data_IF_551260132818
#
_entry.id   IF_551260132818
#
_cell.length_a   1.000
_cell.length_b   1.000
_cell.length_c   1.000
_cell.angle_alpha   90.00
_cell.angle_beta   90.00
_cell.angle_gamma   90.00
#
_symmetry.space_group_name_H-M   'P 1'
#
loop_
_entity.id
_entity.type
_entity.pdbx_description
1 polymer ?
#
# COMPACT_ATOMS: atom_id res chain seq x y z
N UNK A 1 18.21 30.43 -23.30
CA UNK A 1 18.35 29.92 -25.03
C UNK A 1 18.82 28.34 -24.28
N UNK A 2 19.22 28.02 -23.18
CA UNK A 2 19.21 26.37 -22.28
C UNK A 2 17.89 25.77 -22.41
N UNK A 3 17.01 26.38 -21.56
CA UNK A 3 15.51 25.86 -21.11
C UNK A 3 15.03 24.75 -21.94
N UNK A 4 14.94 26.02 -23.36
CA UNK A 4 14.16 25.44 -24.62
C UNK A 4 14.68 24.31 -25.41
N UNK A 5 16.45 24.23 -24.89
CA UNK A 5 16.82 22.92 -25.34
C UNK A 5 16.79 21.33 -24.40
N UNK A 6 16.61 22.19 -23.04
CA UNK A 6 16.34 20.99 -22.10
C UNK A 6 15.18 20.03 -22.66
N UNK A 7 14.14 20.92 -22.81
CA UNK A 7 12.81 20.95 -22.82
C UNK A 7 12.62 19.77 -24.59
N UNK A 8 12.79 20.76 -25.14
CA UNK A 8 12.99 19.80 -27.07
C UNK A 8 13.71 18.40 -26.72
N UNK A 9 15.03 18.16 -26.16
CA UNK A 9 15.65 17.21 -26.03
C UNK A 9 14.73 16.30 -25.08
N UNK A 10 14.19 16.55 -24.36
CA UNK A 10 13.26 15.76 -23.07
C UNK A 10 11.88 14.91 -23.98
N UNK A 11 11.91 16.01 -25.07
CA UNK A 11 10.32 15.84 -26.17
C UNK A 11 10.48 14.96 -27.15
N UNK A 12 12.20 14.92 -27.62
CA UNK A 12 12.57 14.08 -28.30
C UNK A 12 13.01 12.35 -27.82
N UNK A 13 13.37 12.98 -26.60
CA UNK A 13 13.85 11.58 -25.79
C UNK A 13 12.43 10.46 -25.07
N UNK A 14 11.61 11.18 -25.05
CA UNK A 14 10.41 11.23 -24.66
C UNK A 14 9.52 10.69 -26.25
N UNK A 15 9.36 11.27 -27.42
CA UNK A 15 9.20 10.41 -28.52
C UNK A 15 10.04 9.29 -28.98
N UNK A 16 11.24 8.69 -28.99
CA UNK A 16 12.18 7.93 -29.43
C UNK A 16 11.73 6.71 -28.13
N UNK A 17 11.52 7.14 -26.86
CA UNK A 17 10.88 5.90 -26.19
C UNK A 17 9.30 5.41 -26.17
N UNK A 18 8.86 6.44 -27.06
CA UNK A 18 7.27 6.28 -27.62
C UNK A 18 7.30 5.41 -28.77
N UNK A 19 8.32 5.73 -29.55
CA UNK A 19 8.38 4.90 -30.35
C UNK A 19 8.50 3.69 -30.30
N UNK A 20 9.64 3.36 -29.23
CA UNK A 20 10.32 2.00 -29.20
C UNK A 20 8.99 1.38 -28.59
N UNK A 21 8.55 1.89 -28.07
CA UNK A 21 7.46 1.38 -26.50
C UNK A 21 5.90 0.64 -27.96
N UNK A 22 6.24 1.07 -28.86
CA UNK A 22 4.89 0.48 -30.05
C UNK A 22 5.14 -1.06 -30.16
N UNK A 23 4.60 -1.41 -29.01
CA UNK A 23 3.68 -3.16 -28.92
C UNK A 23 1.90 -2.59 -28.70
N UNK A 24 1.41 -3.08 -29.80
CA UNK A 24 -0.04 -2.76 -30.22
C UNK A 24 -1.19 -2.88 -28.75
N UNK A 25 -0.77 -3.58 -27.66
CA UNK A 25 -1.17 -3.92 -26.44
C UNK A 25 -1.29 -2.68 -25.70
N UNK A 26 -0.31 -1.62 -25.74
CA UNK A 26 0.29 -0.90 -24.78
C UNK A 26 -0.32 0.53 -24.99
N UNK A 27 -1.18 0.65 -26.13
CA UNK A 27 -1.62 2.37 -26.22
C UNK A 27 -2.78 2.88 -25.46
N UNK A 28 -3.79 1.95 -25.11
CA UNK A 28 -4.69 2.27 -24.85
C UNK A 28 -5.30 2.27 -23.56
N UNK A 29 -4.45 1.13 -22.58
CA UNK A 29 -3.96 1.64 -21.21
C UNK A 29 -2.85 2.73 -21.17
N UNK A 30 -2.00 3.29 -21.81
CA UNK A 30 -1.39 4.63 -21.90
C UNK A 30 -1.83 5.57 -21.94
N UNK A 31 -2.78 5.86 -22.67
CA UNK A 31 -3.97 6.91 -22.55
C UNK A 31 -4.39 7.11 -21.56
N UNK A 32 -4.91 5.84 -21.40
CA UNK A 32 -6.03 6.02 -19.49
C UNK A 32 -4.99 5.88 -18.84
N UNK A 33 -3.43 5.76 -18.86
CA UNK A 33 -2.88 6.46 -17.51
C UNK A 33 -2.50 8.09 -17.71
N UNK A 34 -2.45 8.87 -18.93
CA UNK A 34 -2.14 9.97 -19.16
C UNK A 34 -2.94 11.13 -18.72
N UNK A 35 -4.56 10.08 -18.63
CA UNK A 35 -5.62 11.29 -18.52
C UNK A 35 -5.73 11.10 -17.13
N UNK A 36 -5.15 9.83 -15.96
CA UNK A 36 -5.74 9.97 -14.47
C UNK A 36 -4.22 10.46 -13.96
N UNK A 37 -2.62 10.30 -14.31
CA UNK A 37 -1.77 11.08 -14.15
C UNK A 37 -0.67 12.03 -14.80
N UNK A 38 -0.18 12.67 -14.02
CA UNK A 38 0.74 13.56 -14.55
C UNK A 38 2.44 12.35 -15.44
N UNK A 39 2.35 13.62 -16.28
CA UNK A 39 3.74 12.82 -17.52
C UNK A 39 4.94 12.21 -16.54
N UNK A 40 5.28 12.70 -14.70
CA UNK A 40 6.04 12.10 -14.43
C UNK A 40 6.06 10.74 -14.05
N UNK A 41 4.86 10.77 -13.23
CA UNK A 41 4.63 9.48 -12.67
C UNK A 41 4.60 8.65 -14.14
N UNK A 42 3.68 9.11 -15.51
CA UNK A 42 3.75 8.27 -16.21
C UNK A 42 5.27 7.77 -16.91
N UNK A 43 6.31 8.44 -16.99
CA UNK A 43 7.91 8.31 -17.43
C UNK A 43 7.95 7.00 -16.06
N UNK A 44 7.96 7.42 -14.85
CA UNK A 44 8.32 6.48 -13.64
C UNK A 44 7.92 5.03 -13.76
N UNK A 45 6.82 4.99 -14.28
CA UNK A 45 6.21 3.43 -14.78
C UNK A 45 6.70 3.17 -15.50
N UNK A 46 6.86 4.08 -17.12
CA UNK A 46 7.42 3.32 -17.98
C UNK A 46 9.31 2.63 -17.54
N UNK A 47 9.74 3.76 -16.59
CA UNK A 47 11.42 3.14 -16.53
C UNK A 47 11.04 1.90 -15.61
N UNK A 48 10.24 1.68 -14.44
CA UNK A 48 10.00 0.61 -14.30
C UNK A 48 9.37 -0.67 -15.06
N UNK A 49 9.02 -0.73 -16.33
CA UNK A 49 8.52 -1.63 -17.12
C UNK A 49 9.69 -1.66 -18.33
N UNK A 50 10.82 -0.95 -18.26
CA UNK A 50 11.53 -0.83 -19.76
C UNK A 50 13.46 -1.77 -18.38
N UNK A 51 13.26 -1.29 -17.18
CA UNK A 51 14.50 -1.80 -16.40
C UNK A 51 13.88 -2.18 -15.05
N UNK A 52 12.83 -1.95 -14.47
CA UNK A 52 12.66 -2.95 -13.40
C UNK A 52 12.19 -3.74 -13.58
N UNK A 53 10.84 -4.08 -12.08
CA UNK A 53 10.80 -5.39 -12.04
C UNK A 53 9.29 -5.76 -12.61
N UNK A 54 8.47 -5.00 -13.54
CA UNK A 54 7.79 -4.93 -13.95
C UNK A 54 7.63 -5.41 -15.71
N UNK A 55 7.30 -6.60 -15.47
CA UNK A 55 6.79 -6.69 -17.39
C UNK A 55 5.73 -6.18 -18.43
N UNK A 56 4.32 -6.35 -17.72
CA UNK A 56 2.94 -5.30 -18.26
C UNK A 56 2.23 -5.21 -17.01
N UNK A 57 1.44 -3.96 -17.16
CA UNK A 57 0.68 -3.16 -16.56
C UNK A 57 -0.93 -3.69 -16.85
N UNK A 58 -1.86 -4.12 -15.98
CA UNK A 58 -3.28 -4.22 -16.79
C UNK A 58 -4.09 -3.43 -16.17
N UNK A 59 -5.54 -3.69 -16.41
CA UNK A 59 -6.59 -2.67 -15.59
C UNK A 59 -6.29 -2.53 -13.71
N UNK A 60 -7.10 -1.42 -14.04
CA UNK A 60 -7.33 -1.05 -12.29
C UNK A 60 -7.77 -2.01 -11.40
N UNK A 61 -7.41 -2.51 -10.14
CA UNK A 61 -8.00 -3.49 -9.49
C UNK A 61 -8.81 -2.32 -8.42
N UNK A 62 -8.00 -1.36 -7.87
CA UNK A 62 -9.06 -0.58 -7.13
C UNK A 62 -8.81 1.07 -7.37
N UNK A 63 -9.34 1.77 -7.36
CA UNK A 63 -9.21 2.66 -7.32
C UNK A 63 -9.87 3.91 -6.00
N UNK A 64 -9.06 4.56 -5.38
CA UNK A 64 -9.43 5.18 -4.02
C UNK A 64 -9.19 6.79 -4.35
N UNK A 65 -9.49 7.61 -3.12
CA UNK A 65 -9.01 9.22 -3.35
C UNK A 65 -7.23 9.70 -3.34
N UNK A 66 -6.65 8.61 -2.44
CA UNK A 66 -5.35 9.00 -2.30
C UNK A 66 -4.36 8.16 -3.59
N UNK A 67 -4.95 6.52 -3.87
CA UNK A 67 -4.39 6.00 -4.93
C UNK A 67 -4.70 5.00 -5.62
N UNK A 68 -4.53 4.98 -6.52
CA UNK A 68 -4.86 3.88 -7.77
C UNK A 68 -4.51 2.38 -7.53
N UNK A 69 -4.69 1.05 -7.40
CA UNK A 69 -3.89 -0.20 -7.16
C UNK A 69 -4.11 -0.63 -8.96
N UNK A 70 -2.78 -0.89 -9.58
CA UNK A 70 -3.21 -1.42 -11.00
C UNK A 70 -2.75 -3.34 -10.54
N UNK A 71 -3.44 -4.12 -11.12
CA UNK A 71 -2.77 -5.54 -12.07
C UNK A 71 -1.17 -5.60 -12.98
N UNK A 72 -0.16 -6.30 -12.32
CA UNK A 72 0.61 -6.32 -13.14
C UNK A 72 1.17 -7.74 -13.01
N UNK A 73 2.12 -7.92 -13.92
CA UNK A 73 2.76 -8.95 -14.35
C UNK A 73 4.33 -8.61 -14.10
N UNK A 74 5.26 -9.52 -13.50
CA UNK A 74 6.49 -9.33 -13.12
C UNK A 74 7.43 -10.16 -13.91
N UNK A 75 8.57 -10.04 -14.41
CA UNK A 75 9.94 -10.18 -15.47
C UNK A 75 9.64 -12.03 -15.29
N UNK A 76 8.97 -12.33 -14.26
CA UNK A 76 9.41 -13.64 -13.56
C UNK A 76 7.85 -14.53 -13.86
N UNK A 77 6.74 -13.55 -14.52
CA UNK A 77 5.30 -14.58 -14.64
C UNK A 77 4.51 -14.27 -13.43
N UNK A 78 5.31 -13.63 -12.10
CA UNK A 78 4.01 -13.56 -10.59
C UNK A 78 3.73 -12.24 -10.77
N UNK A 79 2.64 -12.53 -10.00
CA UNK A 79 1.44 -11.30 -10.12
C UNK A 79 1.84 -10.52 -8.99
N UNK A 80 1.87 -9.25 -9.88
CA UNK A 80 2.34 -7.58 -8.97
C UNK A 80 0.80 -6.80 -9.00
N UNK A 81 1.19 -6.07 -7.71
CA UNK A 81 0.16 -5.14 -7.73
C UNK A 81 0.74 -3.67 -7.72
N UNK A 82 0.70 -2.48 -8.65
CA UNK A 82 1.45 -1.49 -8.30
C UNK A 82 0.50 -0.51 -7.96
N UNK A 83 0.55 0.32 -6.64
CA UNK A 83 -0.16 1.66 -6.18
C UNK A 83 0.78 2.66 -6.43
N UNK A 84 -0.15 3.39 -7.40
CA UNK A 84 0.32 4.62 -7.71
C UNK A 84 -0.10 5.69 -7.09
N UNK A 85 0.20 6.46 -5.70
CA UNK A 85 -0.22 7.68 -5.08
C UNK A 85 -0.53 8.82 -5.80
N UNK A 86 -1.46 9.21 -6.06
CA UNK A 86 -2.24 10.50 -6.86
C UNK A 86 -1.48 11.93 -6.67
N UNK A 87 -0.86 12.46 -7.48
CA UNK A 87 0.09 13.91 -6.98
C UNK A 87 -1.08 15.22 -6.53
N UNK A 88 -2.63 14.75 -6.87
CA UNK A 88 -3.35 15.96 -7.26
C UNK A 88 -4.09 16.06 -6.04
N UNK A 89 -4.33 15.37 -4.91
CA UNK A 89 -5.47 15.10 -3.83
C UNK A 89 -5.50 16.14 -3.06
N UNK A 90 -6.10 17.19 -2.52
CA UNK A 90 -6.10 17.76 -1.55
C UNK A 90 -6.61 17.59 -0.38
N UNK A 91 -7.46 16.43 0.03
CA UNK A 91 -7.72 15.95 1.27
C UNK A 91 -6.54 15.23 1.89
N UNK A 92 -5.74 14.70 1.02
CA UNK A 92 -5.06 13.83 1.61
C UNK A 92 -3.79 14.81 2.41
N UNK A 93 -3.64 16.03 1.93
CA UNK A 93 -2.27 17.13 2.48
C UNK A 93 -2.73 17.24 3.67
N UNK A 94 -3.46 17.36 4.31
CA UNK A 94 -3.68 17.54 6.00
C UNK A 94 -3.43 16.19 6.69
N UNK A 95 -4.14 15.27 6.40
CA UNK A 95 -3.99 13.71 6.83
C UNK A 95 -2.84 12.87 7.17
N UNK A 96 -1.82 13.28 6.06
CA UNK A 96 -0.51 12.45 5.81
C UNK A 96 1.07 12.63 7.06
N UNK A 97 0.44 14.21 7.63
CA UNK A 97 1.61 14.84 8.11
C UNK A 97 1.84 14.09 9.53
N UNK A 98 0.36 14.05 10.25
CA UNK A 98 0.29 13.12 11.26
C UNK A 98 1.31 11.51 11.60
N UNK A 99 0.84 11.05 10.13
CA UNK A 99 1.79 9.63 10.27
C UNK A 99 3.52 9.97 10.19
N UNK A 100 3.94 10.98 9.52
CA UNK A 100 5.45 11.07 8.87
C UNK A 100 5.78 11.30 10.43
N UNK A 101 5.47 12.77 10.91
CA UNK A 101 5.77 13.57 11.96
C UNK A 101 6.19 12.46 13.17
N UNK A 102 7.60 13.10 13.46
CA UNK A 102 7.93 11.57 14.50
C UNK A 102 8.52 11.01 14.28
N UNK A 103 8.80 9.91 13.21
CA UNK A 103 9.53 9.68 12.42
C UNK A 103 10.76 9.53 11.81
N UNK A 104 11.68 8.86 12.87
CA UNK A 104 12.99 9.56 12.39
C UNK A 104 13.62 8.91 11.00
N UNK A 105 12.94 7.76 10.07
CA UNK A 105 13.42 7.48 8.89
C UNK A 105 12.77 8.40 7.94
N UNK A 106 12.20 9.17 8.06
CA UNK A 106 11.88 10.49 6.87
C UNK A 106 12.16 11.47 7.97
N UNK A 107 12.50 12.61 6.63
CA UNK A 107 11.80 14.04 6.52
C UNK A 107 10.70 14.51 6.51
N UNK A 108 10.35 15.79 7.03
CA UNK A 108 9.10 16.45 6.71
C UNK A 108 9.34 17.39 5.05
N UNK A 109 8.87 17.59 4.31
CA UNK A 109 8.61 18.60 3.76
C UNK A 109 7.81 19.22 2.96
N UNK A 110 7.85 20.49 2.84
CA UNK A 110 7.14 21.28 2.51
C UNK A 110 6.41 21.18 0.99
N UNK A 111 7.67 20.30 0.11
CA UNK A 111 7.16 19.96 -1.02
C UNK A 111 6.32 18.90 -1.41
N UNK A 112 4.78 19.10 -1.73
CA UNK A 112 3.84 18.20 -1.64
C UNK A 112 4.06 16.72 -2.58
N UNK A 113 5.06 17.44 -3.53
CA UNK A 113 5.07 15.75 -4.39
C UNK A 113 6.20 15.03 -3.35
N UNK A 114 7.23 15.91 -3.27
CA UNK A 114 8.37 15.20 -2.29
C UNK A 114 7.44 14.29 -1.00
N UNK A 115 6.36 14.71 -0.55
CA UNK A 115 5.75 14.30 0.70
C UNK A 115 4.86 13.08 0.11
N UNK A 116 4.63 13.19 -1.05
CA UNK A 116 3.77 11.70 -1.70
C UNK A 116 5.08 10.81 -1.73
N UNK A 117 6.17 11.00 -2.57
CA UNK A 117 7.22 10.22 -2.82
C UNK A 117 7.41 9.83 -1.22
N UNK A 118 7.78 10.63 -0.44
CA UNK A 118 8.10 9.88 1.15
C UNK A 118 6.92 8.97 2.00
N UNK A 119 5.61 9.44 0.93
CA UNK A 119 4.78 8.23 1.67
C UNK A 119 4.88 6.89 1.08
N UNK A 120 4.69 6.98 -0.20
CA UNK A 120 5.15 5.52 -1.03
C UNK A 120 6.53 5.00 -0.56
N UNK A 121 7.56 5.64 -0.28
CA UNK A 121 8.86 5.06 0.11
C UNK A 121 8.16 4.40 2.19
N UNK A 122 7.29 5.13 2.60
CA UNK A 122 7.40 5.14 4.03
C UNK A 122 6.52 3.74 3.66
N UNK A 123 5.62 3.56 2.94
CA UNK A 123 4.78 2.14 2.78
C UNK A 123 5.90 0.92 2.91
N UNK A 124 6.30 1.09 1.43
CA UNK A 124 7.53 0.14 1.48
C UNK A 124 8.44 -0.28 2.44
N UNK A 125 8.74 1.08 3.26
CA UNK A 125 9.86 0.23 4.85
C UNK A 125 8.52 -0.02 5.66
N UNK A 126 7.66 0.19 6.08
CA UNK A 126 6.45 -0.42 6.79
C UNK A 126 6.01 -1.84 6.77
N UNK A 127 5.68 -1.90 5.00
CA UNK A 127 5.59 -3.47 4.92
C UNK A 127 7.14 -4.51 4.68
N UNK A 128 8.36 -3.76 4.31
CA UNK A 128 9.46 -4.54 4.78
C UNK A 128 9.67 -4.81 5.66
N UNK A 129 9.51 -3.76 6.91
CA UNK A 129 9.38 -4.08 8.21
C UNK A 129 8.45 -5.09 8.96
N UNK A 130 7.42 -5.07 8.50
CA UNK A 130 6.19 -6.07 8.80
C UNK A 130 6.66 -7.61 8.58
N UNK A 131 7.37 -7.48 7.38
CA UNK A 131 7.33 -9.19 6.55
C UNK A 131 8.52 -9.60 7.15
N UNK A 132 9.33 -8.42 7.80
CA UNK A 132 10.68 -8.80 8.73
C UNK A 132 10.32 -9.47 9.50
N UNK A 133 9.08 -8.89 10.24
CA UNK A 133 8.65 -9.57 11.39
C UNK A 133 7.68 -10.83 11.50
N UNK A 134 7.86 -11.53 10.40
CA UNK A 134 6.89 -12.24 9.57
C UNK A 134 5.25 -12.26 9.93
N UNK A 135 4.70 -10.86 10.10
CA UNK A 135 3.69 -10.55 9.75
C UNK A 135 2.88 -10.75 7.88
N UNK A 136 2.19 -11.27 8.00
CA UNK A 136 1.66 -11.74 6.33
C UNK A 136 0.81 -9.88 6.03
N UNK A 137 1.52 -9.76 5.07
CA UNK A 137 1.39 -8.61 4.27
C UNK A 137 1.87 -8.67 2.69
N UNK A 138 1.66 -7.56 1.82
CA UNK A 138 2.00 -7.88 0.44
C UNK A 138 3.82 -7.49 0.83
N UNK A 139 4.22 -8.55 0.30
CA UNK A 139 6.20 -8.28 0.35
C UNK A 139 6.08 -7.21 -1.42
N UNK A 140 7.02 -6.31 -0.33
CA UNK A 140 7.06 -5.48 -1.06
C UNK A 140 8.26 -5.43 -2.06
N UNK A 141 8.59 -4.78 -2.98
CA UNK A 141 9.34 -5.09 -4.65
C UNK A 141 10.03 -4.41 -4.92
N UNK A 142 9.38 -3.44 -4.87
CA UNK A 142 10.22 -1.88 -5.23
C UNK A 142 9.62 -0.44 -5.45
N UNK A 143 9.89 0.64 -4.96
CA UNK A 143 9.63 2.05 -4.58
C UNK A 143 10.37 2.98 -5.45
N UNK A 144 9.36 3.56 -6.77
CA UNK A 144 10.12 4.64 -7.10
C UNK A 144 9.26 5.88 -7.70
N UNK A 145 9.84 7.12 -6.77
CA UNK A 145 8.57 8.24 -6.84
C UNK A 145 7.57 7.77 -5.98
N UNK A 146 6.68 8.12 -6.81
CA UNK A 146 5.51 7.54 -5.96
C UNK A 146 4.33 6.25 -6.57
N UNK A 147 5.11 5.49 -6.71
CA UNK A 147 4.87 4.43 -7.38
C UNK A 147 5.62 3.14 -6.33
N UNK A 148 4.43 2.34 -5.91
CA UNK A 148 5.00 1.37 -4.99
C UNK A 148 4.84 0.27 -6.02
N UNK A 149 5.61 -1.07 -6.09
CA UNK A 149 5.07 -2.67 -6.33
C UNK A 149 5.70 -3.46 -5.40
N UNK A 150 4.37 -3.99 -5.22
CA UNK A 150 4.30 -5.30 -4.32
C UNK A 150 3.93 -6.50 -4.55
N UNK A 151 3.58 -7.53 -4.32
CA UNK A 151 3.03 -8.66 -4.30
C UNK A 151 1.66 -8.70 -4.26
N UNK A 152 1.16 -8.88 -5.44
CA UNK A 152 -0.35 -9.02 -5.59
C UNK A 152 -0.93 -10.20 -4.76
N UNK A 153 -1.91 -9.84 -4.08
CA UNK A 153 -2.60 -10.80 -3.11
C UNK A 153 -3.98 -11.03 -4.01
N UNK A 154 -4.07 -12.08 -4.27
CA UNK A 154 -5.30 -12.62 -4.92
C UNK A 154 -4.82 -13.78 -6.56
N UNK A 155 -5.58 -13.91 -7.32
CA UNK A 155 -5.08 -14.95 -8.39
C UNK A 155 -5.91 -14.57 -9.66
N UNK A 156 -4.65 -14.97 -10.83
CA UNK A 156 -5.35 -14.35 -12.14
C UNK A 156 -5.84 -12.78 -12.01
N UNK A 157 -4.58 -12.19 -11.59
CA UNK A 157 -5.51 -10.72 -11.64
C UNK A 157 -6.77 -10.74 -11.24
N UNK A 158 -7.59 -11.10 -10.15
CA UNK A 158 -8.56 -10.76 -9.34
C UNK A 158 -8.11 -10.75 -7.95
N UNK A 159 -8.21 -9.78 -7.44
CA UNK A 159 -7.91 -9.70 -6.10
C UNK A 159 -8.72 -10.19 -5.24
N UNK A 160 -8.18 -10.74 -3.89
CA UNK A 160 -8.84 -11.71 -2.67
C UNK A 160 -9.51 -10.74 -2.45
N UNK A 161 -10.87 -11.27 -1.23
CA UNK A 161 -11.88 -10.52 -0.72
C UNK A 161 -11.28 -9.75 0.09
N UNK A 162 -11.77 -8.85 0.98
CA UNK A 162 -11.55 -8.08 2.06
C UNK A 162 -12.16 -9.37 3.00
N UNK A 163 -11.88 -8.47 4.42
CA UNK A 163 -12.71 -9.10 5.62
C UNK A 163 -14.16 -8.72 5.74
N UNK A 164 -14.66 -7.23 5.29
CA UNK A 164 -15.72 -6.82 5.02
C UNK A 164 -16.32 -7.59 4.14
N UNK A 165 -16.14 -8.30 3.20
CA UNK A 165 -16.40 -8.78 2.10
C UNK A 165 -17.42 -10.12 2.39
N UNK A 166 -16.13 -11.00 3.54
CA UNK A 166 -17.07 -12.35 3.42
C UNK A 166 -18.41 -12.65 3.94
N UNK A 167 -18.86 -13.53 3.92
CA UNK A 167 -19.97 -14.09 4.50
C UNK A 167 -19.90 -14.40 6.14
N UNK A 168 -21.31 -14.41 6.55
CA UNK A 168 -20.87 -14.87 7.98
C UNK A 168 -20.52 -15.99 8.11
N UNK A 169 -20.52 -17.20 7.32
CA UNK A 169 -20.14 -18.35 7.34
C UNK A 169 -18.77 -18.28 6.86
N UNK A 170 -17.79 -17.95 6.53
CA UNK A 170 -16.64 -17.64 6.07
C UNK A 170 -16.13 -16.78 6.82
N UNK A 171 -16.36 -16.24 7.74
CA UNK A 171 -15.40 -15.54 9.03
C UNK A 171 -15.49 -16.50 10.46
N UNK A 172 -14.44 -17.61 10.88
CA UNK A 172 -14.07 -18.17 12.09
C UNK A 172 -13.31 -17.79 12.66
N UNK A 173 -13.19 -18.71 13.58
CA UNK A 173 -12.30 -18.41 15.12
C UNK A 173 -10.51 -18.62 14.32
N UNK A 174 -10.68 -19.19 13.61
CA UNK A 174 -8.88 -19.40 12.94
C UNK A 174 -8.73 -17.92 12.48
N UNK A 175 -9.58 -17.17 11.34
CA UNK A 175 -9.18 -16.17 10.63
C UNK A 175 -9.38 -14.87 11.96
N UNK A 176 -9.92 -14.86 13.16
CA UNK A 176 -9.72 -14.03 14.34
C UNK A 176 -8.29 -14.25 14.63
N UNK A 177 -7.60 -15.84 14.94
CA UNK A 177 -6.38 -16.08 15.53
C UNK A 177 -5.53 -15.42 14.56
N UNK A 178 -5.23 -15.63 13.59
CA UNK A 178 -5.01 -15.21 12.84
C UNK A 178 -4.71 -13.77 12.79
N UNK A 179 -5.79 -12.90 12.57
CA UNK A 179 -5.53 -11.22 12.63
C UNK A 179 -4.96 -10.73 14.03
N UNK A 180 -5.37 -11.51 15.06
CA UNK A 180 -4.92 -10.87 16.51
C UNK A 180 -2.85 -11.27 16.60
N UNK A 181 -2.81 -12.85 16.09
CA UNK A 181 -1.67 -13.21 15.96
C UNK A 181 -0.57 -12.43 15.01
N UNK A 182 -1.21 -11.90 14.05
CA UNK A 182 -0.40 -10.92 12.76
C UNK A 182 -0.64 -9.13 13.79
N UNK A 183 -1.67 -8.99 14.28
CA UNK A 183 -1.18 -7.37 15.14
C UNK A 183 -0.38 -7.81 16.38
N UNK A 184 -0.29 -8.85 17.44
CA UNK A 184 0.63 -9.13 17.80
C UNK A 184 2.63 -8.98 17.41
N UNK A 185 2.26 -9.66 16.57
CA UNK A 185 3.93 -9.32 16.16
C UNK A 185 4.11 -7.86 15.04
N UNK A 186 3.05 -7.32 14.51
CA UNK A 186 2.86 -6.21 14.06
C UNK A 186 3.34 -4.85 15.27
N UNK A 187 2.69 -5.03 16.19
CA UNK A 187 3.61 -4.71 17.60
C UNK A 187 4.64 -5.02 18.51
N UNK A 188 4.60 -5.64 18.68
CA UNK A 188 5.84 -6.30 19.51
C UNK A 188 7.01 -6.82 18.40
N UNK A 189 7.17 -7.24 17.23
CA UNK A 189 8.60 -7.71 16.80
C UNK A 189 8.41 -6.61 15.49
N UNK A 190 7.55 -5.93 14.93
CA UNK A 190 7.91 -5.29 14.06
C UNK A 190 7.68 -3.44 14.67
N UNK A 191 7.72 -3.44 15.87
CA UNK A 191 7.34 -1.90 16.70
C UNK A 191 6.99 -1.05 15.28
N UNK A 192 5.80 -1.66 15.24
CA UNK A 192 4.53 -0.78 14.13
C UNK A 192 3.14 -0.69 15.32
N UNK A 193 2.50 0.18 14.52
CA UNK A 193 0.53 0.39 14.87
C UNK A 193 0.61 1.03 13.71
N UNK A 194 -0.89 0.18 12.90
CA UNK A 194 -1.13 0.08 11.69
C UNK A 194 -1.55 1.71 11.60
N UNK A 195 -2.83 2.11 12.62
CA UNK A 195 -3.15 3.35 12.62
C UNK A 195 -4.24 3.61 11.76
N UNK A 196 -5.13 2.35 11.21
CA UNK A 196 -6.01 2.35 10.33
C UNK A 196 -6.84 1.39 10.25
N UNK A 197 -6.32 0.38 11.14
CA UNK A 197 -6.81 -1.51 11.05
C UNK A 197 -8.24 -1.45 11.17
N UNK A 198 -9.02 -1.88 10.34
CA UNK A 198 -10.48 -2.40 9.90
C UNK A 198 -10.81 -3.83 8.94
N UNK A 199 -11.84 -4.38 8.71
CA UNK A 199 -12.34 -5.17 7.98
C UNK A 199 -12.32 -4.81 6.70
N UNK A 200 -11.84 -3.61 6.46
CA UNK A 200 -11.54 -2.45 5.23
C UNK A 200 -10.01 -3.02 4.11
N UNK A 201 -8.63 -3.45 5.66
CA UNK A 201 -7.93 -3.27 5.36
C UNK A 201 -7.14 -4.48 5.74
N UNK A 202 -7.99 -5.87 5.73
CA UNK A 202 -7.56 -7.45 5.55
C UNK A 202 -8.02 -7.59 4.54
N UNK A 203 -7.03 -8.33 3.86
CA UNK A 203 -7.60 -9.34 3.08
C UNK A 203 -7.49 -10.77 3.46
N UNK A 204 -8.33 -11.88 2.54
CA UNK A 204 -8.27 -13.12 2.93
C UNK A 204 -8.14 -13.58 1.92
N UNK A 205 -7.08 -14.46 1.95
CA UNK A 205 -6.68 -15.18 0.51
C UNK A 205 -6.07 -16.64 1.05
N UNK A 206 -6.04 -17.77 0.37
CA UNK A 206 -6.63 -19.16 0.47
C UNK A 206 -6.79 -19.96 2.45
N UNK A 207 -7.33 -18.70 3.17
CA UNK A 207 -7.70 -18.61 4.17
C UNK A 207 -6.85 -18.35 5.23
N UNK A 208 -6.10 -17.37 4.40
CA UNK A 208 -5.07 -16.40 5.71
C UNK A 208 -5.32 -14.97 5.39
N UNK A 209 -5.36 -14.53 6.78
CA UNK A 209 -5.64 -13.15 6.72
C UNK A 209 -4.38 -12.18 6.41
N UNK A 210 -4.23 -11.28 6.00
CA UNK A 210 -2.89 -10.43 5.44
C UNK A 210 -3.29 -9.04 5.81
N UNK A 211 -2.89 -8.22 6.24
CA UNK A 211 -2.81 -6.80 6.28
C UNK A 211 -1.82 -5.74 5.36
N UNK A 212 -2.82 -5.00 4.65
CA UNK A 212 -2.52 -4.27 3.68
C UNK A 212 -2.12 -2.57 4.00
N UNK A 213 -2.25 -1.57 3.21
CA UNK A 213 -2.08 -0.23 3.54
C UNK A 213 -1.60 0.16 4.44
N UNK A 214 -0.85 -0.66 4.79
CA UNK A 214 0.04 0.02 5.81
C UNK A 214 0.69 1.34 5.84
N UNK A 215 0.62 2.57 4.93
CA UNK A 215 0.97 3.79 4.57
C UNK A 215 0.69 4.47 5.99
N UNK A 216 -0.27 4.57 6.58
CA UNK A 216 -0.73 4.90 7.40
C UNK A 216 0.17 4.86 9.14
N UNK A 217 1.15 3.49 8.76
CA UNK A 217 1.51 2.89 10.12
C UNK A 217 2.50 3.93 10.75
N UNK A 218 2.09 3.50 12.29
CA UNK A 218 3.22 4.41 12.90
C UNK A 218 3.91 3.78 13.49
N UNK A 219 5.50 4.34 14.31
CA UNK A 219 6.35 3.49 14.87
C UNK A 219 5.57 3.72 16.10
N UNK A 220 6.17 2.12 17.09
CA UNK A 220 5.29 2.35 18.30
C UNK A 220 6.07 3.13 19.26
N UNK A 221 6.74 4.05 19.11
CA UNK A 221 7.26 5.53 19.55
C UNK A 221 6.63 6.55 19.54
N UNK A 222 5.83 6.63 18.39
CA UNK A 222 4.73 7.45 18.12
C UNK A 222 4.50 8.29 19.21
N UNK A 223 3.72 9.59 19.29
CA UNK A 223 3.06 9.75 20.31
C UNK A 223 1.27 10.00 20.56
N UNK A 224 0.99 9.30 19.15
CA UNK A 224 -0.18 8.54 19.11
C UNK A 224 -0.49 7.46 18.65
N UNK A 225 0.94 6.88 18.98
CA UNK A 225 0.83 5.40 19.06
C UNK A 225 -0.22 4.48 19.72
N UNK A 226 -0.82 4.19 21.35
CA UNK A 226 -1.30 4.30 21.91
C UNK A 226 -3.15 4.31 21.54
N UNK A 227 -3.44 5.61 21.31
CA UNK A 227 -4.88 6.56 20.30
C UNK A 227 -4.38 5.22 19.65
N UNK A 228 -4.23 5.24 18.23
CA UNK A 228 -4.04 4.67 17.44
C UNK A 228 -4.11 2.77 17.43
N UNK A 229 -3.28 2.33 18.46
CA UNK A 229 -3.65 0.76 18.41
C UNK A 229 -4.86 0.74 19.26
N UNK A 230 -5.53 0.87 20.00
CA UNK A 230 -7.07 1.33 20.83
C UNK A 230 -8.10 1.24 19.79
N UNK A 231 -7.93 2.12 19.08
CA UNK A 231 -8.34 2.48 17.54
C UNK A 231 -8.55 0.92 17.06
N UNK A 232 -7.49 0.50 16.76
CA UNK A 232 -7.05 -0.51 15.95
C UNK A 232 -7.87 -1.96 16.37
N UNK A 233 -7.20 -1.84 17.76
CA UNK A 233 -8.31 -3.01 18.70
C UNK A 233 -9.61 -3.14 18.84
N UNK A 234 -10.04 -2.50 18.75
CA UNK A 234 -11.67 -1.58 19.07
C UNK A 234 -12.25 -2.07 17.63
N UNK A 235 -11.88 -1.47 16.55
CA UNK A 235 -12.32 -2.09 15.13
C UNK A 235 -12.42 -3.19 14.86
N UNK A 236 -11.17 -3.90 15.17
CA UNK A 236 -11.33 -5.67 14.92
C UNK A 236 -12.18 -6.28 15.55
N UNK A 237 -11.83 -5.91 17.10
CA UNK A 237 -12.75 -6.65 17.96
C UNK A 237 -14.25 -6.35 17.60
N UNK A 238 -14.25 -5.30 17.31
CA UNK A 238 -15.88 -5.34 17.23
C UNK A 238 -16.78 -5.85 15.96
N UNK A 239 -15.37 -5.47 15.26
CA UNK A 239 -16.31 -6.63 13.34
C UNK A 239 -16.61 -8.07 13.68
N UNK A 240 -15.32 -8.63 14.48
CA UNK A 240 -15.85 -10.61 14.99
C UNK A 240 -16.86 -10.66 16.06
N UNK A 241 -17.02 -9.85 16.99
CA UNK A 241 -18.57 -9.43 17.91
C UNK A 241 -19.45 -9.75 16.80
N UNK A 242 -20.09 -8.76 16.10
CA UNK A 242 -21.05 -8.42 14.51
C UNK A 242 -20.82 -9.82 13.96
N UNK A 243 -20.06 -10.72 13.86
CA UNK A 243 -19.93 -11.66 12.96
C UNK A 243 -20.16 -13.18 14.18
N UNK A 244 -20.45 -12.31 15.33
CA UNK A 244 -20.96 -13.87 16.28
C UNK A 244 -19.87 -14.49 17.22
N UNK A 245 -19.11 -13.92 16.72
CA UNK A 245 -17.81 -14.77 18.08
C UNK A 245 -17.60 -14.01 19.44
N UNK A 246 -16.65 -14.58 20.14
CA UNK A 246 -16.66 -13.97 21.63
C UNK A 246 -15.42 -13.62 21.87
N UNK A 247 -14.64 -12.73 20.91
CA UNK A 247 -13.61 -12.09 21.48
C UNK A 247 -13.40 -11.74 22.84
N UNK A 248 -11.76 -11.76 23.62
CA UNK A 248 -11.66 -10.86 24.58
C UNK A 248 -11.94 -9.40 24.39
N UNK A 249 -12.59 -8.32 25.60
CA UNK A 249 -12.74 -7.13 25.16
C UNK A 249 -11.39 -6.15 24.81
N UNK A 250 -11.49 -5.27 24.60
CA UNK A 250 -10.29 -4.14 23.48
C UNK A 250 -9.27 -3.73 24.24
N UNK A 251 -9.24 -4.05 25.71
CA UNK A 251 -8.58 -3.11 26.58
C UNK A 251 -7.62 -3.99 27.51
N UNK A 252 -8.55 -6.14 27.51
CA UNK A 252 -7.65 -7.25 28.01
C UNK A 252 -6.99 -7.09 26.69
N UNK A 253 -7.33 -7.44 25.39
CA UNK A 253 -6.31 -7.70 24.40
C UNK A 253 -4.99 -6.56 24.28
N UNK A 254 -5.52 -5.47 24.47
CA UNK A 254 -4.86 -4.07 24.46
C UNK A 254 -3.36 -4.61 25.63
N UNK A 255 -3.96 -4.57 26.90
CA UNK A 255 -3.03 -4.77 28.37
C UNK A 255 -1.99 -6.19 27.69
N UNK A 256 -2.84 -7.21 26.54
CA UNK A 256 -2.00 -8.69 26.51
C UNK A 256 -0.66 -8.42 25.69
N UNK A 257 -1.03 -7.47 24.59
CA UNK A 257 0.07 -6.63 23.16
C UNK A 257 1.25 -5.94 24.13
N UNK A 258 0.58 -4.98 25.02
CA UNK A 258 1.87 -4.47 25.62
C UNK A 258 2.29 -5.04 26.79
N UNK A 259 2.40 -6.47 27.23
CA UNK A 259 3.03 -7.54 27.98
C UNK A 259 4.63 -7.43 27.71
N UNK A 260 5.66 -7.00 28.48
CA UNK A 260 6.86 -7.63 27.92
C UNK A 260 7.44 -9.15 28.30
#
# INVERSE_FOLDING_TARGET
>A
MSEDYEELARREELRVDRARSKRVKDEDLFKTLEEVFDLKTVMALYQMINSGPIDSVFGAVKAGKESRVYWAKGKSGEDLAVKIYLTSSMEFKKSIRQYIQGDPRFRDSKDHRQLIYTWAQKEFKNLSQAKGAGVRVPRPIHVHQNILVMEFIGDGGEPAPMLKDLRDGEVDARIYEDVIGMLERLYRDAGLVHADLSEYNVMVHEGKAYFIDLGQAVLKTHPMADTFLSRDVGNIIRFFEKRGLNPPDPESVIKWLKRQ
#
